data_IF_856739828001
#
_entry.id   IF_856739828001
#
_cell.length_a   1.000
_cell.length_b   1.000
_cell.length_c   1.000
_cell.angle_alpha   90.00
_cell.angle_beta   90.00
_cell.angle_gamma   90.00
#
_symmetry.space_group_name_H-M   'P 1'
#
loop_
_entity.id
_entity.type
_entity.pdbx_description
1 polymer ?
#
# COMPACT_ATOMS: atom_id res chain seq x y z
N UNK A 1 -41.68 16.50 -8.35
CA UNK A 1 -40.77 15.33 -8.70
C UNK A 1 -40.90 14.28 -7.82
N UNK A 2 -41.15 13.13 -7.96
CA UNK A 2 -41.21 11.60 -7.18
C UNK A 2 -39.76 11.40 -6.56
N UNK A 3 -39.43 11.32 -5.71
CA UNK A 3 -37.71 10.34 -5.56
C UNK A 3 -37.59 9.13 -5.53
N UNK A 4 -37.18 8.84 -6.53
CA UNK A 4 -37.60 7.30 -6.93
C UNK A 4 -37.06 6.56 -5.92
N UNK A 5 -37.97 5.90 -5.03
CA UNK A 5 -37.30 4.67 -4.11
C UNK A 5 -36.39 3.91 -4.92
N UNK A 6 -34.84 4.03 -4.65
CA UNK A 6 -34.11 3.01 -4.89
C UNK A 6 -34.45 1.44 -4.34
N UNK A 7 -34.81 0.84 -5.58
CA UNK A 7 -34.88 -0.56 -4.57
C UNK A 7 -33.63 -1.31 -3.79
N UNK A 8 -34.17 -1.58 -3.17
CA UNK A 8 -33.02 -2.15 -2.26
C UNK A 8 -32.16 -2.89 -2.83
N UNK A 9 -30.80 -2.78 -2.92
CA UNK A 9 -29.50 -3.76 -3.54
C UNK A 9 -29.75 -5.24 -2.34
N UNK A 10 -30.80 -6.23 -3.60
CA UNK A 10 -30.15 -7.52 -3.16
C UNK A 10 -29.05 -8.19 -4.02
N UNK A 11 -28.65 -9.74 -3.16
CA UNK A 11 -27.78 -10.05 -3.62
C UNK A 11 -27.89 -10.76 -5.04
N UNK A 12 -28.95 -10.91 -5.65
CA UNK A 12 -29.29 -11.58 -7.02
C UNK A 12 -29.26 -10.35 -8.04
N UNK A 13 -29.60 -8.79 -7.35
CA UNK A 13 -29.29 -7.71 -8.07
C UNK A 13 -27.39 -7.36 -8.23
N UNK A 14 -27.35 -7.66 -7.16
CA UNK A 14 -25.48 -7.70 -6.99
C UNK A 14 -25.17 -8.55 -8.26
N UNK A 15 -25.24 -9.45 -8.39
CA UNK A 15 -25.18 -10.85 -9.43
C UNK A 15 -24.88 -10.46 -10.42
N UNK A 16 -26.47 -10.14 -10.99
CA UNK A 16 -26.86 -9.53 -12.14
C UNK A 16 -26.31 -8.50 -12.78
N UNK A 17 -25.94 -7.48 -11.93
CA UNK A 17 -25.44 -5.91 -12.50
C UNK A 17 -24.38 -6.19 -13.88
N UNK A 18 -24.81 -5.53 -14.90
CA UNK A 18 -23.57 -5.88 -16.35
C UNK A 18 -22.77 -5.26 -16.06
N UNK A 19 -21.42 -5.71 -16.73
CA UNK A 19 -20.17 -4.96 -16.98
C UNK A 19 -20.56 -3.77 -18.06
N UNK A 20 -20.11 -2.82 -17.58
CA UNK A 20 -19.81 -1.90 -18.91
C UNK A 20 -18.70 -1.19 -19.01
N UNK A 21 -18.46 0.02 -20.00
CA UNK A 21 -17.15 0.41 -20.72
C UNK A 21 -16.60 1.30 -19.71
N UNK A 22 -17.80 2.04 -18.87
CA UNK A 22 -17.06 2.88 -17.72
C UNK A 22 -17.82 2.26 -16.62
N UNK A 23 -17.12 2.05 -15.39
CA UNK A 23 -17.15 1.95 -14.14
C UNK A 23 -18.49 2.58 -13.70
N UNK A 24 -19.48 2.16 -12.58
CA UNK A 24 -20.51 2.93 -11.99
C UNK A 24 -20.74 2.30 -11.02
N UNK A 25 -21.85 2.76 -10.09
CA UNK A 25 -22.24 2.27 -9.16
C UNK A 25 -23.57 2.46 -8.90
N UNK A 26 -24.04 1.48 -7.85
CA UNK A 26 -25.24 1.68 -6.98
C UNK A 26 -25.03 1.97 -5.42
N UNK A 27 -26.17 2.72 -5.19
CA UNK A 27 -26.22 3.11 -3.63
C UNK A 27 -26.51 1.68 -2.67
N UNK A 28 -25.82 1.24 -1.43
CA UNK A 28 -26.48 0.24 -1.03
C UNK A 28 -27.26 0.96 0.18
N UNK A 29 -27.74 0.20 0.78
CA UNK A 29 -29.10 0.58 2.00
C UNK A 29 -28.68 1.20 3.45
N UNK A 30 -26.74 1.09 3.55
CA UNK A 30 -26.32 1.82 4.47
C UNK A 30 -26.02 3.43 3.80
N UNK A 31 -26.09 4.55 4.50
CA UNK A 31 -25.65 5.53 4.08
C UNK A 31 -24.18 5.53 3.98
N UNK A 32 -23.52 6.30 2.69
CA UNK A 32 -22.35 6.22 2.28
C UNK A 32 -22.21 4.62 1.56
N UNK A 33 -22.42 3.68 2.05
CA UNK A 33 -22.36 2.45 0.92
C UNK A 33 -22.45 2.31 -0.05
N UNK A 34 -21.47 2.28 -0.78
CA UNK A 34 -21.76 1.77 -2.57
C UNK A 34 -21.10 0.66 -3.26
N UNK A 35 -22.10 0.01 -3.85
CA UNK A 35 -21.94 -0.99 -5.01
C UNK A 35 -21.08 -0.70 -5.96
N UNK A 36 -19.79 -0.83 -6.23
CA UNK A 36 -19.17 -0.71 -7.76
C UNK A 36 -18.94 -1.53 -8.51
N UNK A 37 -19.36 -1.29 -9.74
CA UNK A 37 -19.10 -2.29 -11.16
C UNK A 37 -17.86 -1.92 -11.68
N UNK A 38 -16.57 -2.11 -11.76
CA UNK A 38 -15.65 -2.20 -12.58
C UNK A 38 -15.22 -2.50 -14.23
N UNK A 39 -14.79 -1.55 -15.18
CA UNK A 39 -14.57 -2.21 -16.46
C UNK A 39 -14.39 -3.35 -16.84
N UNK A 40 -12.93 -3.85 -15.88
CA UNK A 40 -13.02 -5.29 -15.59
C UNK A 40 -13.93 -6.22 -15.42
N UNK A 41 -15.31 -5.86 -15.23
CA UNK A 41 -16.31 -6.98 -14.25
C UNK A 41 -16.13 -7.11 -13.24
N UNK A 42 -15.35 -6.70 -12.20
CA UNK A 42 -15.33 -7.03 -10.85
C UNK A 42 -15.73 -6.04 -9.98
N UNK A 43 -16.88 -6.64 -9.34
CA UNK A 43 -18.06 -6.07 -8.21
C UNK A 43 -17.38 -5.68 -6.93
N UNK A 44 -17.35 -4.56 -6.42
CA UNK A 44 -16.68 -4.29 -5.13
C UNK A 44 -17.02 -3.17 -4.45
N UNK A 45 -17.55 -3.28 -2.78
CA UNK A 45 -17.80 -2.52 -2.02
C UNK A 45 -16.79 -1.59 -1.47
N UNK A 46 -17.36 -0.42 -1.14
CA UNK A 46 -17.00 1.00 -1.09
C UNK A 46 -17.95 1.33 0.20
N UNK A 47 -17.35 1.91 1.20
CA UNK A 47 -17.99 2.78 2.23
C UNK A 47 -17.12 4.15 2.20
N UNK A 48 -17.98 5.31 1.43
CA UNK A 48 -17.79 6.86 1.27
C UNK A 48 -18.21 7.23 2.80
N UNK A 49 -16.89 8.48 2.85
CA UNK A 49 -17.17 8.81 3.88
C UNK A 49 -16.68 10.59 4.15
N UNK A 50 -16.54 11.47 5.39
CA UNK A 50 -16.43 13.20 5.24
C UNK A 50 -15.44 12.60 7.24
N UNK A 51 -14.41 12.93 6.94
CA UNK A 51 -14.06 12.91 8.21
C UNK A 51 -13.67 13.99 8.53
N UNK A 52 -13.98 14.06 9.94
CA UNK A 52 -14.16 16.06 10.22
C UNK A 52 -13.33 16.86 10.18
N UNK A 53 -12.03 16.55 9.75
CA UNK A 53 -10.84 17.36 9.75
C UNK A 53 -10.60 17.58 8.19
N UNK A 54 -11.49 16.95 7.05
CA UNK A 54 -10.92 17.17 5.58
C UNK A 54 -12.42 17.62 4.64
N UNK A 55 -11.82 18.93 4.27
CA UNK A 55 -12.96 19.09 3.49
C UNK A 55 -13.60 18.30 2.54
N UNK A 56 -12.71 17.04 2.16
CA UNK A 56 -13.49 16.15 0.93
C UNK A 56 -14.04 14.71 1.86
N UNK A 57 -14.53 13.75 0.87
CA UNK A 57 -15.13 12.63 0.86
C UNK A 57 -14.21 11.76 0.83
N UNK A 58 -13.69 10.86 1.48
CA UNK A 58 -12.69 9.48 1.51
C UNK A 58 -13.67 8.33 1.24
N UNK A 59 -13.01 7.62 0.22
CA UNK A 59 -13.73 6.04 0.03
C UNK A 59 -12.70 5.21 0.53
N UNK A 60 -13.38 4.04 1.02
CA UNK A 60 -12.77 3.00 1.45
C UNK A 60 -13.15 1.57 1.11
N UNK A 61 -12.19 1.08 0.44
CA UNK A 61 -12.55 -0.20 -0.19
C UNK A 61 -13.27 -1.34 0.66
N UNK A 62 -14.13 -2.00 1.00
CA UNK A 62 -14.75 -2.98 2.21
C UNK A 62 -14.23 -4.57 1.74
N UNK A 63 -14.48 -4.63 0.24
CA UNK A 63 -14.37 -6.37 -0.04
C UNK A 63 -15.05 -6.35 -1.48
N UNK A 64 -14.53 -7.34 -2.43
CA UNK A 64 -14.86 -7.96 -3.47
C UNK A 64 -16.11 -8.45 -3.45
N UNK A 65 -17.63 -8.57 -4.16
CA UNK A 65 -18.39 -9.34 -4.08
C UNK A 65 -17.67 -11.02 -4.85
N UNK A 66 -18.47 -11.95 -4.67
CA UNK A 66 -19.25 -12.14 -3.78
C UNK A 66 -18.48 -12.75 -2.64
N UNK A 67 -16.91 -12.67 -2.26
CA UNK A 67 -16.24 -12.89 -0.67
C UNK A 67 -17.38 -11.81 0.48
N UNK A 68 -16.87 -10.59 0.11
CA UNK A 68 -18.06 -9.83 0.62
C UNK A 68 -19.53 -9.60 0.43
N UNK A 69 -19.92 -9.77 1.02
CA UNK A 69 -21.88 -10.00 1.02
C UNK A 69 -22.01 -8.71 1.32
N UNK A 70 -23.71 -8.61 1.08
CA UNK A 70 -24.33 -7.43 1.31
C UNK A 70 -24.21 -6.97 3.09
N UNK A 71 -24.96 -7.62 3.82
CA UNK A 71 -24.91 -8.13 5.33
C UNK A 71 -23.60 -7.47 5.54
N UNK A 72 -22.57 -8.36 5.34
CA UNK A 72 -21.34 -7.93 5.89
C UNK A 72 -20.53 -6.54 5.68
N UNK A 73 -20.60 -6.39 4.06
CA UNK A 73 -20.79 -4.86 3.75
C UNK A 73 -21.39 -4.03 4.62
N UNK A 74 -22.68 -3.78 4.93
CA UNK A 74 -23.19 -2.87 5.96
C UNK A 74 -22.58 -3.21 7.06
N UNK A 75 -22.37 -4.25 7.89
CA UNK A 75 -21.58 -4.60 9.26
C UNK A 75 -20.33 -3.61 9.35
N UNK A 76 -19.18 -3.79 8.13
CA UNK A 76 -18.65 -3.10 7.40
C UNK A 76 -18.71 -1.46 7.62
N UNK A 77 -19.26 -0.94 7.22
CA UNK A 77 -19.79 0.36 7.13
C UNK A 77 -20.23 0.98 8.59
N UNK A 78 -20.96 0.17 9.39
CA UNK A 78 -21.46 0.69 10.18
C UNK A 78 -20.36 0.93 11.20
N UNK A 79 -19.01 -0.04 11.15
CA UNK A 79 -17.61 -0.31 12.09
C UNK A 79 -17.17 1.38 11.68
N UNK A 80 -17.44 1.74 10.64
CA UNK A 80 -16.54 2.41 9.81
C UNK A 80 -17.02 3.93 10.36
N UNK A 81 -18.21 4.14 10.31
CA UNK A 81 -19.32 5.31 10.64
C UNK A 81 -19.04 5.22 12.54
N UNK A 82 -18.84 4.51 13.00
CA UNK A 82 -18.99 4.24 14.85
C UNK A 82 -17.46 5.31 14.90
N UNK A 83 -16.30 4.47 14.31
CA UNK A 83 -15.00 5.27 14.49
C UNK A 83 -14.82 6.30 13.86
N UNK A 84 -15.57 6.82 12.93
CA UNK A 84 -15.48 8.06 12.37
C UNK A 84 -15.95 8.87 13.31
N UNK A 85 -17.48 8.34 13.70
CA UNK A 85 -18.14 9.52 14.90
C UNK A 85 -17.25 9.66 16.25
N UNK A 86 -16.66 8.89 16.57
CA UNK A 86 -15.68 8.53 17.69
C UNK A 86 -14.43 9.82 17.39
N UNK A 87 -14.21 10.43 16.47
CA UNK A 87 -12.78 11.03 16.04
C UNK A 87 -11.85 10.35 15.34
N UNK A 88 -11.75 9.25 15.31
CA UNK A 88 -11.06 8.74 14.64
C UNK A 88 -11.17 8.86 12.68
N UNK A 89 -10.23 8.51 12.01
CA UNK A 89 -10.62 8.72 10.97
C UNK A 89 -9.63 7.09 11.02
N UNK A 90 -10.18 6.14 10.24
CA UNK A 90 -9.98 4.47 9.81
C UNK A 90 -9.06 4.46 9.00
N UNK A 91 -8.10 5.32 7.89
CA UNK A 91 -7.50 5.75 7.33
C UNK A 91 -5.92 5.64 7.94
N UNK A 92 -5.99 7.36 8.78
CA UNK A 92 -4.99 7.24 9.48
C UNK A 92 -4.49 6.52 10.46
N UNK A 93 -5.96 5.55 10.90
CA UNK A 93 -5.10 4.46 12.12
C UNK A 93 -4.64 3.19 11.55
N UNK A 94 -4.80 2.97 10.66
CA UNK A 94 -4.14 2.09 9.67
C UNK A 94 -2.46 2.69 9.58
N UNK A 95 -2.26 3.53 9.05
CA UNK A 95 -1.41 4.48 9.01
C UNK A 95 -0.62 4.12 9.88
N UNK A 96 -1.37 4.72 11.22
CA UNK A 96 -0.53 4.67 12.46
C UNK A 96 0.24 3.56 12.82
N UNK A 97 -0.86 2.56 12.50
CA UNK A 97 -0.18 1.04 13.43
C UNK A 97 0.98 0.72 12.01
N UNK A 98 0.79 0.80 10.55
CA UNK A 98 1.99 0.68 9.64
C UNK A 98 3.00 1.02 10.57
N UNK A 99 2.88 2.17 10.58
CA UNK A 99 4.55 2.89 10.98
C UNK A 99 5.47 2.14 12.15
N UNK A 100 3.99 1.71 12.91
CA UNK A 100 4.22 1.20 14.69
C UNK A 100 5.32 -0.17 13.78
N UNK A 101 5.09 -0.91 12.62
CA UNK A 101 5.80 -2.05 12.32
C UNK A 101 7.15 -1.96 12.01
N UNK A 102 8.12 -3.03 12.45
CA UNK A 102 9.34 -3.09 11.88
C UNK A 102 9.56 -3.45 10.60
N UNK A 103 10.35 -2.98 9.44
CA UNK A 103 10.02 -3.17 8.12
C UNK A 103 10.09 -4.61 7.78
N UNK A 104 11.20 -5.32 8.91
CA UNK A 104 11.02 -7.05 8.12
C UNK A 104 9.64 -7.63 8.53
N UNK A 105 8.47 -7.05 9.35
CA UNK A 105 7.29 -7.19 9.92
C UNK A 105 6.56 -7.47 8.65
N UNK A 106 6.81 -5.71 8.25
CA UNK A 106 6.11 -4.97 7.13
C UNK A 106 6.14 -5.67 5.80
N UNK A 107 7.22 -5.91 5.94
CA UNK A 107 7.69 -6.41 3.95
C UNK A 107 6.87 -7.84 4.19
N UNK A 108 6.78 -8.66 4.87
CA UNK A 108 6.36 -10.18 5.22
C UNK A 108 5.03 -9.67 4.66
N UNK A 109 4.25 -9.08 5.11
CA UNK A 109 2.46 -8.11 5.57
C UNK A 109 2.72 -8.24 4.17
N UNK A 110 3.34 -7.29 3.28
CA UNK A 110 3.32 -6.49 2.05
C UNK A 110 3.45 -7.85 0.80
N UNK A 111 4.59 -8.70 0.92
CA UNK A 111 4.24 -10.17 0.41
C UNK A 111 3.48 -10.96 0.00
N UNK A 112 2.65 -10.80 1.50
CA UNK A 112 1.18 -11.88 1.43
C UNK A 112 0.28 -10.84 0.71
N UNK A 113 -0.04 -9.73 0.95
CA UNK A 113 -1.43 -8.75 0.49
C UNK A 113 -0.86 -8.60 -0.74
N UNK A 114 -0.19 -7.73 -1.28
CA UNK A 114 0.28 -6.78 -2.34
C UNK A 114 1.00 -7.03 -3.33
N UNK A 115 2.26 -8.34 -3.08
CA UNK A 115 3.25 -8.42 -3.98
C UNK A 115 2.89 -10.67 -4.25
N UNK A 116 1.46 -10.06 -4.73
CA UNK A 116 0.60 -11.43 -5.51
C UNK A 116 0.58 -11.48 -7.16
N UNK A 117 0.50 -12.71 -7.80
CA UNK A 117 -0.28 -12.44 -9.11
C UNK A 117 -1.35 -12.07 -9.36
N UNK A 118 -2.52 -12.20 -7.97
CA UNK A 118 -3.16 -11.76 -8.18
C UNK A 118 -3.48 -10.35 -8.67
N UNK A 119 -2.83 -9.46 -7.84
CA UNK A 119 -2.04 -8.05 -7.87
C UNK A 119 -1.67 -7.67 -9.42
N UNK A 120 -1.60 -8.39 -10.12
CA UNK A 120 -0.42 -8.67 -11.37
C UNK A 120 0.83 -8.75 -11.59
N UNK A 121 1.34 -8.60 -10.68
CA UNK A 121 2.65 -9.13 -10.88
C UNK A 121 3.03 -10.44 -11.11
N UNK A 122 4.15 -10.27 -12.28
CA UNK A 122 5.12 -11.52 -12.93
C UNK A 122 5.57 -12.35 -11.48
N UNK A 123 5.49 -14.08 -11.76
CA UNK A 123 5.85 -14.83 -10.53
C UNK A 123 7.44 -14.50 -10.64
N UNK A 124 7.70 -13.96 -12.09
CA UNK A 124 9.61 -13.18 -11.67
C UNK A 124 10.15 -12.19 -10.92
N UNK A 125 8.87 -11.63 -11.41
CA UNK A 125 9.55 -10.43 -10.42
C UNK A 125 9.35 -10.55 -8.94
N UNK A 126 8.58 -11.06 -8.57
CA UNK A 126 8.40 -11.39 -7.02
C UNK A 126 9.44 -12.04 -6.41
N UNK A 127 9.82 -13.28 -7.23
CA UNK A 127 10.69 -13.94 -7.02
C UNK A 127 12.26 -12.89 -6.58
N UNK A 128 12.63 -12.36 -8.08
CA UNK A 128 13.33 -11.57 -7.53
C UNK A 128 13.58 -10.16 -6.48
N UNK A 129 12.69 -9.78 -6.30
CA UNK A 129 12.10 -9.03 -4.98
C UNK A 129 12.54 -9.56 -4.01
N UNK A 130 11.54 -10.71 -3.61
CA UNK A 130 12.32 -11.91 -2.17
C UNK A 130 13.36 -12.08 -1.84
N UNK A 131 14.18 -12.70 -3.14
CA UNK A 131 15.95 -12.80 -3.30
C UNK A 131 16.37 -11.93 -2.98
N UNK A 132 16.05 -10.35 -3.32
CA UNK A 132 17.03 -9.38 -2.82
C UNK A 132 16.43 -8.95 -1.71
N UNK A 133 15.59 -9.27 -1.36
CA UNK A 133 15.35 -8.48 0.11
C UNK A 133 15.53 -9.57 1.08
N UNK A 134 15.72 -10.97 0.71
CA UNK A 134 16.40 -11.80 1.75
C UNK A 134 17.87 -11.34 1.86
N UNK A 135 18.67 -11.55 1.42
CA UNK A 135 20.11 -10.77 1.29
C UNK A 135 20.00 -9.67 2.29
N UNK A 136 19.24 -8.58 1.22
CA UNK A 136 20.18 -7.35 1.68
C UNK A 136 19.08 -6.51 2.89
N UNK A 137 18.22 -6.79 3.07
CA UNK A 137 17.65 -6.73 4.00
C UNK A 137 16.88 -7.93 5.37
N UNK A 138 17.03 -8.42 4.99
CA UNK A 138 16.49 -10.07 6.45
C UNK A 138 17.60 -10.43 6.42
N UNK A 139 19.14 -10.46 6.09
CA UNK A 139 20.60 -10.63 6.28
C UNK A 139 20.64 -11.87 6.28
N UNK A 140 19.75 -12.87 5.55
CA UNK A 140 19.61 -14.13 5.02
C UNK A 140 20.61 -14.72 4.33
N UNK A 141 22.11 -14.61 4.48
CA UNK A 141 22.78 -15.22 3.16
C UNK A 141 24.21 -15.82 4.08
N UNK A 142 25.05 -16.79 3.52
CA UNK A 142 26.17 -17.38 3.76
C UNK A 142 27.43 -16.95 3.10
N UNK A 143 26.89 -15.85 1.97
CA UNK A 143 28.08 -15.43 1.69
C UNK A 143 28.91 -14.54 2.20
N UNK A 144 30.19 -14.82 2.57
CA UNK A 144 30.99 -13.64 3.73
C UNK A 144 31.18 -12.66 3.38
N UNK A 145 30.86 -12.38 2.00
CA UNK A 145 32.05 -11.25 1.58
C UNK A 145 30.59 -10.23 2.07
N UNK A 146 29.13 -10.36 1.75
CA UNK A 146 27.66 -9.81 1.55
C UNK A 146 27.43 -9.72 3.20
N UNK A 147 27.95 -10.76 4.10
CA UNK A 147 28.01 -10.69 5.36
C UNK A 147 28.70 -9.42 5.90
N UNK A 148 30.58 -9.54 5.52
CA UNK A 148 30.80 -8.30 6.05
C UNK A 148 30.05 -6.90 5.06
N UNK A 149 29.93 -6.77 4.55
CA UNK A 149 29.56 -5.65 3.93
C UNK A 149 28.27 -5.17 4.89
N UNK A 150 26.70 -5.83 5.43
CA UNK A 150 25.81 -6.04 5.88
C UNK A 150 26.33 -5.76 7.47
N UNK A 151 27.55 -5.91 7.99
CA UNK A 151 27.85 -5.52 9.17
C UNK A 151 28.54 -4.21 8.98
N UNK A 152 28.66 -3.36 8.11
CA UNK A 152 28.72 -1.79 8.41
C UNK A 152 28.02 -1.61 8.52
N UNK A 153 27.18 -1.68 7.85
CA UNK A 153 25.22 -0.86 8.45
C UNK A 153 24.63 -1.29 9.82
N UNK A 154 23.83 -0.30 9.81
CA UNK A 154 22.54 -0.89 11.15
C UNK A 154 21.88 -2.06 10.44
N UNK A 155 21.32 -2.80 11.13
CA UNK A 155 19.87 -4.10 10.60
C UNK A 155 19.03 -3.43 11.05
N UNK A 156 18.54 -2.14 9.43
CA UNK A 156 17.54 -1.61 9.66
C UNK A 156 15.82 -2.90 9.42
N UNK A 157 15.75 -4.35 9.69
CA UNK A 157 14.78 -4.93 9.17
C UNK A 157 14.22 -5.07 10.34
N UNK A 158 14.66 -4.35 12.06
CA UNK A 158 14.44 -4.18 13.42
C UNK A 158 13.84 -3.12 13.84
N UNK A 159 14.06 -2.33 12.62
CA UNK A 159 13.86 -0.39 12.98
C UNK A 159 12.12 -0.57 12.66
N UNK A 160 11.57 0.14 13.33
CA UNK A 160 9.84 1.00 12.98
C UNK A 160 10.32 1.53 11.70
N UNK A 161 9.33 1.70 10.88
CA UNK A 161 9.15 2.52 9.91
C UNK A 161 9.16 4.03 10.13
N UNK A 162 8.50 3.83 10.99
CA UNK A 162 8.54 5.65 11.50
C UNK A 162 9.91 6.23 11.84
N UNK A 163 10.98 5.36 12.56
CA UNK A 163 11.84 6.00 12.57
C UNK A 163 13.09 5.35 11.56
N UNK A 164 12.98 4.78 10.38
CA UNK A 164 13.60 5.08 9.48
C UNK A 164 14.26 6.46 8.48
N UNK A 165 15.43 6.65 8.76
CA UNK A 165 15.56 7.94 7.60
C UNK A 165 16.13 7.60 6.32
N UNK A 166 16.18 8.28 5.60
CA UNK A 166 16.82 8.61 4.19
C UNK A 166 18.47 8.16 4.38
N UNK A 167 18.87 8.97 5.20
CA UNK A 167 20.10 8.50 5.47
C UNK A 167 20.84 7.22 5.58
N UNK A 168 19.85 6.06 6.49
CA UNK A 168 20.13 4.76 6.66
C UNK A 168 19.84 4.06 5.47
N UNK A 169 18.44 4.70 4.97
CA UNK A 169 18.97 3.82 3.36
C UNK A 169 19.99 4.07 2.17
N UNK A 170 20.04 5.19 2.29
CA UNK A 170 21.48 5.90 1.58
C UNK A 170 22.80 4.97 1.99
N UNK A 171 23.33 4.67 3.43
CA UNK A 171 24.50 4.23 3.81
C UNK A 171 24.41 2.53 3.23
N UNK A 172 22.66 1.92 3.35
CA UNK A 172 22.78 0.19 2.59
C UNK A 172 22.82 0.26 0.97
N UNK A 173 22.48 1.63 0.41
CA UNK A 173 22.53 1.36 -1.00
C UNK A 173 23.91 1.75 -1.58
N UNK A 174 24.76 2.83 -0.77
CA UNK A 174 26.41 3.27 -0.99
C UNK A 174 26.88 1.81 -1.17
N UNK A 175 26.19 1.03 0.52
CA UNK A 175 27.78 -0.32 0.76
C UNK A 175 27.18 -1.55 -0.22
N UNK A 176 25.88 -1.73 -0.59
CA UNK A 176 25.27 -2.37 -1.47
C UNK A 176 25.78 -2.46 -2.81
N UNK A 177 26.38 -0.75 -3.11
CA UNK A 177 26.58 -0.05 -4.80
C UNK A 177 28.01 -0.62 -4.72
N UNK A 178 28.65 -0.66 -3.98
CA UNK A 178 30.00 -0.55 -3.82
C UNK A 178 30.22 -2.25 -4.40
N UNK A 179 29.74 -3.30 -3.87
CA UNK A 179 29.93 -4.67 -4.49
C UNK A 179 28.98 -4.39 -5.86
N UNK A 180 28.12 -4.60 -6.21
CA UNK A 180 26.91 -4.52 -6.77
C UNK A 180 26.35 -3.17 -7.55
N UNK A 181 26.84 -2.16 -8.21
CA UNK A 181 25.55 -0.87 -8.36
C UNK A 181 24.51 -1.61 -9.24
N UNK A 182 24.37 -2.85 -10.00
CA UNK A 182 23.08 -3.16 -10.14
C UNK A 182 22.02 -3.68 -9.30
N UNK A 183 22.52 -3.90 -8.24
CA UNK A 183 21.60 -4.33 -7.24
C UNK A 183 20.96 -4.02 -6.48
N UNK A 184 21.96 -2.67 -6.15
CA UNK A 184 21.68 -1.48 -5.27
C UNK A 184 20.59 -0.50 -5.76
N UNK A 185 20.93 -0.68 -7.01
CA UNK A 185 19.72 0.05 -8.01
C UNK A 185 18.41 -0.30 -7.68
N UNK A 186 18.09 -1.73 -7.92
CA UNK A 186 16.90 -2.92 -7.71
C UNK A 186 16.89 -2.48 -6.48
N UNK A 187 17.70 -2.95 -5.50
CA UNK A 187 17.30 -2.66 -3.87
C UNK A 187 16.23 -1.53 -3.21
N UNK A 188 16.83 -0.52 -4.47
CA UNK A 188 16.27 1.18 -4.14
C UNK A 188 14.96 0.90 -4.38
N UNK A 189 14.52 0.58 -5.75
CA UNK A 189 13.78 0.79 -6.23
C UNK A 189 12.60 -0.02 -5.76
N UNK A 190 12.78 -1.30 -5.38
CA UNK A 190 12.02 -2.24 -4.87
C UNK A 190 11.38 -1.82 -3.26
N UNK A 191 11.97 -1.00 -2.75
CA UNK A 191 12.26 -0.59 -1.58
C UNK A 191 10.78 0.53 -1.73
N UNK A 192 11.41 1.74 -2.39
CA UNK A 192 10.85 2.45 -2.40
C UNK A 192 9.40 1.99 -3.51
N UNK A 193 9.00 1.26 -4.36
CA UNK A 193 7.75 0.10 -4.55
C UNK A 193 6.90 0.05 -3.45
N UNK A 194 7.67 -0.72 -2.41
CA UNK A 194 7.37 -1.09 -1.05
C UNK A 194 6.52 0.09 -0.31
N UNK A 195 7.22 1.01 -0.65
CA UNK A 195 7.14 2.37 0.41
C UNK A 195 5.43 3.09 0.10
N UNK A 196 5.61 2.93 -1.50
CA UNK A 196 4.57 3.52 -2.06
C UNK A 196 3.63 3.16 -2.24
N UNK A 197 3.51 1.29 -2.09
CA UNK A 197 2.14 1.11 -2.19
C UNK A 197 1.56 0.03 -0.90
N UNK A 198 2.78 0.31 -0.20
CA UNK A 198 2.10 -0.46 1.27
C UNK A 198 2.13 0.50 2.36
N UNK A 199 3.08 1.64 2.55
CA UNK A 199 3.17 2.31 4.04
C UNK A 199 2.58 3.64 3.44
N UNK A 200 2.55 4.11 1.92
CA UNK A 200 1.53 5.15 1.74
C UNK A 200 1.59 5.97 2.57
N UNK A 201 2.87 6.82 3.55
CA UNK A 201 3.26 7.64 4.15
C UNK A 201 3.47 8.78 3.42
N UNK A 202 2.89 10.03 3.39
CA UNK A 202 3.66 11.23 2.84
C UNK A 202 5.11 11.96 3.23
N UNK A 203 5.82 11.71 4.40
CA UNK A 203 7.44 11.32 4.59
C UNK A 203 7.97 10.27 4.42
N UNK A 204 7.87 9.80 2.96
CA UNK A 204 8.61 8.65 2.51
C UNK A 204 10.25 8.97 2.32
N UNK A 205 10.81 8.66 2.89
CA UNK A 205 12.29 8.92 2.88
C UNK A 205 12.94 8.55 1.85
N UNK A 206 12.23 7.82 0.43
CA UNK A 206 12.94 8.55 -0.55
C UNK A 206 12.59 9.14 -0.99
N UNK A 207 11.41 10.43 -0.79
CA UNK A 207 11.14 11.60 -1.40
C UNK A 207 12.07 13.16 -0.53
N UNK A 208 12.95 13.44 -0.93
CA UNK A 208 13.63 14.52 -0.89
C UNK A 208 13.15 15.86 -1.00
N UNK A 209 12.69 16.13 -0.09
CA UNK A 209 11.96 17.86 -0.25
C UNK A 209 13.54 18.76 -0.64
N UNK A 210 13.29 19.12 -2.15
CA UNK A 210 14.26 20.64 -2.27
C UNK A 210 13.39 21.44 -1.50
N UNK A 211 14.39 22.45 -0.99
CA UNK A 211 14.15 23.44 0.00
C UNK A 211 14.18 24.77 -1.53
N UNK A 212 13.38 24.40 -2.72
CA UNK A 212 13.56 25.34 -3.23
C UNK A 212 11.87 25.59 -3.83
N UNK A 213 11.56 27.16 -4.91
CA UNK A 213 10.17 27.73 -4.69
C UNK A 213 9.37 27.06 -5.48
N UNK A 214 8.97 25.36 -6.04
CA UNK A 214 8.40 24.78 -5.97
C UNK A 214 8.58 23.20 -5.53
N UNK A 215 7.17 22.91 -4.92
CA UNK A 215 7.71 21.82 -3.83
C UNK A 215 7.82 20.60 -5.09
N UNK A 216 9.43 20.96 -5.23
CA UNK A 216 9.43 19.25 -5.96
C UNK A 216 9.98 18.42 -5.13
N UNK A 217 9.65 17.59 -5.53
CA UNK A 217 9.74 16.20 -4.96
C UNK A 217 10.91 15.44 -5.45
N UNK A 218 12.22 15.08 -4.95
CA UNK A 218 13.54 14.81 -5.84
C UNK A 218 13.52 13.12 -5.01
N UNK A 219 13.47 12.65 -5.65
CA UNK A 219 14.00 10.66 -5.27
C UNK A 219 15.57 10.54 -5.12
N UNK A 220 15.67 9.96 -4.38
CA UNK A 220 17.12 9.41 -4.68
C UNK A 220 17.83 9.12 -5.58
N UNK A 221 18.93 9.40 -6.25
CA UNK A 221 19.00 9.40 -6.92
C UNK A 221 19.78 7.53 -7.19
N UNK A 222 19.60 7.10 -8.51
CA UNK A 222 20.26 5.53 -8.59
C UNK A 222 21.66 5.77 -8.79
N UNK A 223 22.70 4.82 -8.23
CA UNK A 223 23.54 4.35 -8.29
C UNK A 223 23.99 3.99 -9.89
N UNK A 224 25.02 4.77 -10.69
CA UNK A 224 25.33 4.12 -11.75
C UNK A 224 25.87 2.84 -11.72
N UNK A 225 25.76 2.46 -13.20
CA UNK A 225 25.98 0.32 -13.15
C UNK A 225 27.46 0.66 -13.16
N UNK A 226 27.82 1.85 -14.14
CA UNK A 226 29.50 2.07 -14.76
C UNK A 226 30.27 2.69 -13.80
N UNK A 227 30.11 2.81 -12.85
CA UNK A 227 30.48 3.28 -11.39
C UNK A 227 30.61 2.25 -10.19
#
# INVERSE_FOLDING_TARGET
MGKSKSKNLTDAICRDLPRLDKRYFKPGDFPGLEFWVLTSGTKTWYYQYKPKNKKYQLRKRLGNYPTVGIAEAIKKSKQISQQIFNGVDPQEQIKADILKMQLGEALRKYYQEELTEINGHRIGTINNIKAIFKVWVFRNTYDKNKLEILNRVEDIQYKKLSSITPKMFKQLFQLVGSSSPIVANRLQEYLRKFWNDFVREPNNPFLIKKKYKFDEVVYLDFLDPTE
#
